data_IF_605660186316
#
_entry.id   IF_605660186316
#
_cell.length_a   1.000
_cell.length_b   1.000
_cell.length_c   1.000
_cell.angle_alpha   90.00
_cell.angle_beta   90.00
_cell.angle_gamma   90.00
#
_symmetry.space_group_name_H-M   'P 1'
#
loop_
_entity.id
_entity.type
_entity.pdbx_description
1 polymer ?
#
# COMPACT_ATOMS: atom_id res chain seq x y z
N UNK A 1 4.68 -0.42 -20.96
CA UNK A 1 4.28 -0.01 -19.69
C UNK A 1 4.76 1.47 -20.40
N UNK A 2 3.64 2.31 -20.31
CA UNK A 2 3.77 3.28 -20.37
C UNK A 2 4.58 4.63 -19.19
N UNK A 3 5.54 5.08 -19.70
CA UNK A 3 7.02 5.39 -18.87
C UNK A 3 5.87 6.19 -18.03
N UNK A 4 5.34 6.95 -17.89
CA UNK A 4 4.34 7.59 -16.57
C UNK A 4 3.83 6.83 -15.28
N UNK A 5 3.09 5.72 -15.98
CA UNK A 5 2.74 4.61 -15.45
C UNK A 5 3.72 3.88 -14.30
N UNK A 6 5.28 3.58 -14.50
CA UNK A 6 5.94 3.34 -13.82
C UNK A 6 6.82 4.07 -12.56
N UNK A 7 6.89 5.52 -13.23
CA UNK A 7 7.15 6.97 -12.29
C UNK A 7 6.10 6.61 -10.91
N UNK A 8 5.05 6.73 -11.72
CA UNK A 8 4.04 6.42 -10.25
C UNK A 8 4.20 5.60 -9.48
N UNK A 9 4.12 4.33 -9.79
CA UNK A 9 4.54 3.03 -9.59
C UNK A 9 5.79 3.83 -8.25
N UNK A 10 6.44 4.06 -8.50
CA UNK A 10 8.00 3.80 -7.69
C UNK A 10 7.78 5.19 -7.05
N UNK A 11 6.87 5.90 -7.22
CA UNK A 11 6.52 6.83 -6.45
C UNK A 11 5.56 6.65 -5.20
N UNK A 12 4.61 5.85 -5.58
CA UNK A 12 3.74 4.90 -4.32
C UNK A 12 4.24 3.83 -3.63
N UNK A 13 5.48 3.33 -4.16
CA UNK A 13 6.50 2.15 -3.44
C UNK A 13 7.35 2.78 -2.68
N UNK A 14 8.04 4.15 -3.20
CA UNK A 14 8.78 5.01 -2.26
C UNK A 14 7.62 5.43 -1.12
N UNK A 15 6.54 5.94 -0.46
CA UNK A 15 5.66 6.61 -0.09
C UNK A 15 5.38 5.13 1.04
N UNK A 16 5.29 4.22 0.36
CA UNK A 16 5.12 2.99 1.11
C UNK A 16 6.28 2.50 2.03
N UNK A 17 7.38 2.86 1.53
CA UNK A 17 8.57 2.87 2.32
C UNK A 17 8.78 3.63 3.64
N UNK A 18 8.55 5.00 3.03
CA UNK A 18 8.56 5.80 4.29
C UNK A 18 7.66 5.96 5.28
N UNK A 19 6.62 5.29 4.45
CA UNK A 19 5.56 4.93 5.98
C UNK A 19 5.94 3.95 6.60
N UNK A 20 6.36 2.35 6.32
CA UNK A 20 7.05 1.92 6.97
C UNK A 20 8.53 2.07 7.77
N UNK A 21 9.22 2.84 7.18
CA UNK A 21 10.17 3.46 8.18
C UNK A 21 9.78 3.95 9.32
N UNK A 22 8.59 5.01 9.01
CA UNK A 22 7.89 5.98 10.17
C UNK A 22 7.01 5.02 10.80
N UNK A 23 6.61 3.59 10.80
CA UNK A 23 6.09 2.64 11.68
C UNK A 23 7.13 2.13 12.66
N UNK A 24 8.28 1.95 12.16
CA UNK A 24 9.47 1.08 12.53
C UNK A 24 9.81 2.03 14.05
N UNK A 25 9.60 3.58 13.68
CA UNK A 25 9.96 4.47 14.66
C UNK A 25 9.22 4.82 15.82
N UNK A 26 7.93 4.31 15.55
CA UNK A 26 6.78 4.32 16.24
C UNK A 26 6.86 3.03 17.04
N UNK A 27 7.01 1.47 16.85
CA UNK A 27 7.43 0.51 17.13
C UNK A 27 7.91 0.69 18.73
N UNK A 28 9.33 1.33 18.07
CA UNK A 28 10.30 1.29 19.16
C UNK A 28 10.30 2.65 20.28
N UNK A 29 9.21 3.44 19.93
CA UNK A 29 8.47 4.31 20.95
C UNK A 29 7.39 3.45 22.16
N UNK A 30 7.22 2.63 21.25
CA UNK A 30 5.99 1.62 21.82
C UNK A 30 4.71 2.01 21.68
N UNK A 31 4.43 2.95 20.31
CA UNK A 31 3.10 3.37 20.33
C UNK A 31 2.51 2.29 19.29
N UNK A 32 2.52 1.60 19.30
CA UNK A 32 1.87 0.24 18.63
C UNK A 32 0.28 0.62 17.79
N UNK A 33 -0.41 1.35 18.52
CA UNK A 33 -1.37 1.91 17.51
C UNK A 33 -1.57 2.56 16.75
N UNK A 34 -0.31 3.70 16.90
CA UNK A 34 -0.09 4.52 15.56
C UNK A 34 0.55 3.51 14.54
N UNK A 35 1.41 2.54 15.24
CA UNK A 35 2.40 1.61 14.12
C UNK A 35 1.83 1.09 13.15
N UNK A 36 0.52 0.22 13.70
CA UNK A 36 -0.22 -0.46 12.98
C UNK A 36 -0.81 0.55 12.13
N UNK A 37 -1.55 2.02 12.14
CA UNK A 37 -2.13 2.54 11.50
C UNK A 37 -1.10 3.16 10.32
N UNK A 38 -0.14 3.54 10.11
CA UNK A 38 1.11 3.71 9.26
C UNK A 38 1.53 2.61 8.41
N UNK A 39 1.66 1.10 9.48
CA UNK A 39 1.59 -0.26 8.65
C UNK A 39 0.42 -0.16 7.23
N UNK A 40 -0.86 -0.26 7.79
CA UNK A 40 -2.05 -0.31 7.14
C UNK A 40 -2.01 0.52 5.54
N UNK A 41 -1.42 1.89 5.89
CA UNK A 41 -1.30 2.68 4.85
C UNK A 41 -0.13 2.29 3.92
N UNK A 42 0.69 1.67 5.02
CA UNK A 42 2.13 1.19 3.93
C UNK A 42 1.81 0.14 2.84
N UNK A 43 0.94 -0.74 3.46
CA UNK A 43 0.41 -1.93 2.42
C UNK A 43 -0.39 -1.57 1.74
N UNK A 44 -1.72 -0.69 2.04
CA UNK A 44 -2.22 -0.08 0.55
C UNK A 44 -1.50 0.34 -0.31
N UNK A 45 -0.30 1.69 -0.26
CA UNK A 45 0.28 1.74 -1.31
C UNK A 45 0.93 1.02 -1.85
N UNK A 46 1.33 -0.60 -1.27
CA UNK A 46 2.24 -1.34 -1.78
C UNK A 46 1.26 -2.06 -2.74
N UNK A 47 0.29 -2.65 -2.18
CA UNK A 47 -0.80 -3.07 -3.10
C UNK A 47 -1.50 -2.74 -3.96
N UNK A 48 -1.91 -1.41 -4.28
CA UNK A 48 -1.94 -0.15 -5.38
C UNK A 48 -0.86 -0.16 -6.39
N UNK A 49 0.50 -0.36 -5.93
CA UNK A 49 1.49 0.15 -6.70
C UNK A 49 1.88 -1.80 -7.24
N UNK A 50 1.36 -3.05 -6.96
CA UNK A 50 1.32 -4.24 -7.79
C UNK A 50 0.11 -4.26 -8.51
N UNK A 51 -1.16 -3.83 -8.07
CA UNK A 51 -2.16 -3.32 -9.07
C UNK A 51 -1.84 -2.70 -10.22
N UNK A 52 -1.43 -1.51 -10.24
CA UNK A 52 -1.04 -0.65 -11.31
C UNK A 52 -0.01 -1.17 -12.03
N UNK A 53 0.67 -2.48 -11.45
CA UNK A 53 1.72 -2.78 -12.49
C UNK A 53 1.03 -4.24 -13.17
N UNK A 54 0.02 -4.83 -12.64
CA UNK A 54 -0.17 -5.89 -13.35
C UNK A 54 -1.14 -5.48 -14.16
N UNK A 55 -1.21 -4.34 -14.88
CA UNK A 55 -2.25 -3.88 -15.82
C UNK A 55 -3.83 -4.38 -15.56
N UNK A 56 -4.01 -4.28 -13.93
CA UNK A 56 -5.55 -4.31 -13.06
C UNK A 56 -5.58 -3.23 -12.86
N UNK A 57 -6.97 -2.33 -13.06
CA UNK A 57 -6.79 -0.98 -12.40
C UNK A 57 -7.33 -1.72 -10.89
N UNK A 58 -6.71 -0.26 -10.14
CA UNK A 58 -6.71 -0.53 -8.69
C UNK A 58 -8.31 -0.50 -8.63
N UNK A 59 -8.73 -1.62 -8.19
CA UNK A 59 -9.82 -1.54 -7.40
C UNK A 59 -9.88 -0.50 -6.11
N UNK A 60 -11.21 0.61 -6.40
CA UNK A 60 -11.74 1.19 -5.28
C UNK A 60 -11.94 0.24 -3.77
N UNK A 61 -11.11 0.65 -3.01
CA UNK A 61 -11.39 -0.17 -1.46
C UNK A 61 -12.64 -0.35 -1.40
N UNK A 62 -13.84 -0.39 -1.49
CA UNK A 62 -15.01 -1.75 -1.74
C UNK A 62 -14.70 -2.76 -2.46
N UNK A 63 -14.31 -2.51 -3.77
CA UNK A 63 -13.88 -3.73 -4.68
C UNK A 63 -12.84 -4.40 -4.56
N UNK A 64 -11.88 -4.04 -3.50
CA UNK A 64 -10.89 -5.49 -3.02
C UNK A 64 -11.18 -5.78 -2.31
N UNK A 65 -12.06 -5.51 -1.14
CA UNK A 65 -12.54 -6.49 -0.38
C UNK A 65 -13.61 -7.50 -0.83
N UNK A 66 -14.62 -6.92 -1.31
CA UNK A 66 -15.39 -7.59 -2.29
C UNK A 66 -15.18 -8.74 -3.34
N UNK A 67 -13.95 -8.57 -3.74
CA UNK A 67 -13.29 -9.93 -4.38
C UNK A 67 -12.13 -10.69 -3.70
N UNK A 68 -11.98 -10.49 -2.56
CA UNK A 68 -11.24 -11.19 -1.27
C UNK A 68 -12.59 -12.06 -1.16
N UNK A 69 -13.64 -11.41 -0.59
CA UNK A 69 -15.06 -12.74 -0.32
C UNK A 69 -15.46 -12.93 -1.37
N UNK A 70 -14.92 -13.35 -2.42
CA UNK A 70 -15.30 -14.28 -3.62
C UNK A 70 -14.57 -15.17 -3.88
N UNK A 71 -13.16 -15.32 -3.33
CA UNK A 71 -12.21 -16.28 -2.86
C UNK A 71 -12.49 -17.34 -1.94
N UNK A 72 -12.68 -17.38 -1.02
CA UNK A 72 -13.27 -17.71 -0.08
C UNK A 72 -15.20 -18.75 0.01
#
# INVERSE_FOLDING_TARGET
>A
MNAYQDDYIQYRLTRAREALRAAKLLADAKEYNSCVNRLYYAVFYAINALLLNMNTRPPSIPASVRCLCSIL
#
